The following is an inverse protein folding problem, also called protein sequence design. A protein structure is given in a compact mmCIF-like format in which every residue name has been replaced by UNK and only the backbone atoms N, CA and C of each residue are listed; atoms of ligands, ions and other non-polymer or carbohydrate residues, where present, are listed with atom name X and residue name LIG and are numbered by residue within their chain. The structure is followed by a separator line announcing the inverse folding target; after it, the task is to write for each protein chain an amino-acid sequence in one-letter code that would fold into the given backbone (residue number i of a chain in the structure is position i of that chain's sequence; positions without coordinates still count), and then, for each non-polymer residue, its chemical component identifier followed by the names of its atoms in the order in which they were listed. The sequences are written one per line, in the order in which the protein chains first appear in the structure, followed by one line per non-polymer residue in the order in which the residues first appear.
data_IF_765695653655
#
_entry.id   IF_765695653655
#
_cell.length_a   1.000
_cell.length_b   1.000
_cell.length_c   1.000
_cell.angle_alpha   90.00
_cell.angle_beta   90.00
_cell.angle_gamma   90.00
#
_symmetry.space_group_name_H-M   'P 1'
#
loop_
_entity.id
_entity.type
_entity.pdbx_description
1 polymer ?
#
# COMPACT_ATOMS: atom_id res chain seq x y z
N UNK A 1 7.30 6.32 22.12
CA UNK A 1 7.11 5.31 21.68
C UNK A 1 7.75 5.72 20.55
N UNK A 2 8.42 5.26 19.75
CA UNK A 2 9.11 5.66 18.35
C UNK A 2 7.84 5.42 17.14
N UNK A 3 7.38 6.60 16.72
CA UNK A 3 6.59 6.47 15.26
C UNK A 3 7.52 5.57 14.52
N UNK A 4 6.97 4.78 14.12
CA UNK A 4 6.99 4.02 12.51
C UNK A 4 6.73 5.17 11.52
N UNK A 5 7.99 5.52 10.69
CA UNK A 5 7.82 6.16 9.25
C UNK A 5 7.34 4.99 8.20
N UNK A 6 6.62 5.61 7.39
CA UNK A 6 6.58 4.29 6.43
C UNK A 6 7.46 4.16 5.57
N UNK A 7 8.65 4.62 5.32
CA UNK A 7 9.95 4.08 4.72
C UNK A 7 10.85 2.81 5.40
N UNK A 8 10.42 3.51 7.14
CA UNK A 8 10.87 2.35 7.82
C UNK A 8 10.22 1.34 7.83
N UNK A 9 9.25 1.07 8.08
CA UNK A 9 8.25 -0.03 7.39
C UNK A 9 8.46 -0.67 6.33
N UNK A 10 8.33 0.01 4.81
CA UNK A 10 8.98 -0.61 3.94
C UNK A 10 10.27 -1.28 3.74
N UNK A 11 10.96 -0.74 4.43
CA UNK A 11 12.69 -1.01 4.58
C UNK A 11 12.73 -2.58 5.08
N UNK A 12 11.64 -2.78 6.28
CA UNK A 12 11.65 -3.98 6.64
C UNK A 12 10.83 -5.16 6.25
N UNK A 13 10.12 -4.88 5.38
CA UNK A 13 9.74 -5.95 4.24
C UNK A 13 10.02 -5.29 2.43
N UNK A 14 11.56 -5.49 2.38
CA UNK A 14 11.93 -5.28 1.51
C UNK A 14 11.95 -6.19 -0.08
N UNK A 15 11.46 -7.47 0.55
CA UNK A 15 10.77 -8.53 -0.07
C UNK A 15 9.39 -8.15 -0.75
N UNK A 16 8.67 -7.26 -0.12
CA UNK A 16 7.46 -6.28 -1.10
C UNK A 16 8.01 -5.68 -2.31
N UNK A 17 9.00 -5.35 -2.42
CA UNK A 17 9.29 -4.21 -3.63
C UNK A 17 10.73 -4.82 -3.77
N UNK A 18 10.97 -5.91 -4.19
CA UNK A 18 12.14 -6.40 -4.97
C UNK A 18 12.73 -6.09 -5.95
N UNK A 19 12.13 -4.90 -6.76
CA UNK A 19 12.57 -4.75 -8.36
C UNK A 19 13.34 -2.99 -7.67
N UNK A 20 13.55 -2.93 -6.39
CA UNK A 20 14.36 -2.06 -6.31
C UNK A 20 14.92 -1.96 -5.11
N UNK A 21 16.07 -0.89 -4.53
CA UNK A 21 17.17 -1.09 -3.23
C UNK A 21 17.00 0.17 -2.74
N UNK A 22 16.20 1.15 -3.41
CA UNK A 22 15.84 2.80 -2.98
C UNK A 22 15.09 2.95 -2.25
N UNK A 23 14.70 2.33 -0.80
CA UNK A 23 13.39 2.47 -0.23
C UNK A 23 13.00 3.39 0.22
N UNK A 24 14.73 4.28 0.72
CA UNK A 24 14.06 6.00 1.61
C UNK A 24 12.98 6.62 0.21
N UNK A 25 13.27 6.60 -1.08
CA UNK A 25 12.72 7.54 -1.93
C UNK A 25 11.81 6.81 -2.62
N UNK A 26 11.03 5.59 -2.20
CA UNK A 26 9.54 5.12 -2.46
C UNK A 26 8.55 6.40 -2.17
N UNK A 27 7.61 6.39 -3.17
CA UNK A 27 6.48 7.39 -2.89
C UNK A 27 5.60 6.18 -2.00
N UNK A 28 4.50 7.13 -1.64
CA UNK A 28 3.40 6.25 -0.87
C UNK A 28 2.80 5.77 -1.51
N UNK A 29 2.39 6.03 -3.11
CA UNK A 29 1.30 5.04 -3.51
C UNK A 29 2.34 3.52 -4.16
N UNK A 30 3.49 3.86 -4.27
CA UNK A 30 4.23 2.40 -4.57
C UNK A 30 4.56 1.73 -3.44
N UNK A 31 4.55 2.10 -2.41
CA UNK A 31 4.44 1.09 -1.11
C UNK A 31 2.87 0.60 -0.77
N UNK A 32 2.12 1.71 -0.95
CA UNK A 32 0.59 1.35 -0.83
C UNK A 32 -0.03 -0.23 -2.27
N UNK A 33 0.59 0.58 -3.20
CA UNK A 33 0.25 -0.88 -4.60
C UNK A 33 1.29 -2.22 -4.22
N UNK A 34 2.76 -2.34 -3.59
CA UNK A 34 3.23 -3.67 -2.94
C UNK A 34 2.67 -4.08 -1.66
N UNK A 35 1.99 -3.24 -0.95
CA UNK A 35 1.76 -3.81 0.15
C UNK A 35 0.12 -4.44 0.10
N UNK A 36 -0.44 -3.54 -0.93
CA UNK A 36 -2.25 -4.53 -0.73
C UNK A 36 -1.49 -5.70 -2.17
N UNK A 37 -0.96 -5.39 -3.17
CA UNK A 37 -0.84 -6.91 -4.03
C UNK A 37 -0.14 -7.88 -3.28
N UNK A 38 0.79 -7.43 -2.28
CA UNK A 38 2.17 -8.80 -2.22
C UNK A 38 2.40 -8.78 -0.30
N UNK A 39 1.50 -7.74 0.26
CA UNK A 39 1.53 -7.66 1.95
C UNK A 39 0.73 -9.24 2.52
N UNK A 40 1.12 -9.17 3.46
CA UNK A 40 -0.26 -9.98 4.34
C UNK A 40 -1.04 -9.23 4.84
N UNK A 41 -2.26 -9.15 5.41
CA UNK A 41 -3.39 -9.05 6.27
C UNK A 41 -2.58 -7.93 7.36
N UNK A 42 -1.14 -8.23 8.53
CA UNK A 42 -0.90 -7.47 9.64
C UNK A 42 -0.17 -6.42 8.53
N UNK A 43 0.01 -6.56 7.53
CA UNK A 43 0.99 -5.28 6.74
C UNK A 43 -0.15 -4.31 6.37
N UNK A 44 -1.01 -4.73 5.86
CA UNK A 44 -2.21 -3.80 5.38
C UNK A 44 -2.41 -2.95 6.59
N UNK A 45 -3.00 -3.71 7.81
CA UNK A 45 -2.97 -3.13 9.18
C UNK A 45 -1.64 -1.78 9.64
N UNK A 46 -0.62 -2.52 9.46
CA UNK A 46 -0.09 -1.51 9.77
C UNK A 46 0.34 -0.36 9.04
N UNK A 47 0.33 -0.45 7.96
CA UNK A 47 0.44 0.89 7.34
C UNK A 47 -0.59 1.16 6.62
N UNK A 48 -1.97 1.26 7.03
CA UNK A 48 -3.55 1.91 7.43
C UNK A 48 -2.83 2.57 8.82
N UNK A 49 -2.58 1.72 9.80
CA UNK A 49 -1.90 2.35 11.00
C UNK A 49 -0.95 4.06 10.76
N UNK A 50 -0.42 3.59 9.97
CA UNK A 50 0.58 5.15 9.70
C UNK A 50 0.29 6.15 8.54
N UNK A 51 -0.27 5.42 7.56
CA UNK A 51 -0.72 6.54 6.67
C UNK A 51 -2.44 7.00 7.00
N UNK A 52 -3.40 6.01 7.48
CA UNK A 52 -4.62 6.20 7.86
C UNK A 52 -5.59 5.77 6.75
N UNK A 53 -6.67 5.15 6.70
CA UNK A 53 -7.34 4.76 5.78
C UNK A 53 -7.79 5.27 4.86
N UNK A 54 -8.23 6.89 4.99
CA UNK A 54 -8.84 7.51 4.13
C UNK A 54 -7.64 7.84 2.92
N UNK A 55 -6.17 8.00 3.34
CA UNK A 55 -5.51 8.61 2.75
C UNK A 55 -4.85 6.60 1.26
N UNK A 56 -4.84 5.73 2.13
CA UNK A 56 -4.31 4.44 1.69
C UNK A 56 -5.74 4.81 0.37
N UNK A 57 -7.18 5.21 0.88
CA UNK A 57 -8.57 4.72 -0.35
C UNK A 57 -8.26 5.72 -0.88
N UNK A 58 -7.92 6.74 -1.35
CA UNK A 58 -7.21 7.91 -2.12
C UNK A 58 -6.39 7.56 -3.24
N UNK A 59 -5.11 7.01 -2.30
CA UNK A 59 -4.27 6.11 -3.30
C UNK A 59 -4.70 5.07 -4.54
N UNK A 60 -5.42 4.36 -3.44
CA UNK A 60 -5.82 3.05 -4.46
C UNK A 60 -7.44 3.36 -5.39
N UNK A 61 -8.13 4.39 -5.06
CA UNK A 61 -9.05 4.95 -5.66
C UNK A 61 -8.42 5.89 -7.11
N UNK A 62 -7.75 6.38 -6.93
CA UNK A 62 -6.44 7.16 -8.11
C UNK A 62 -5.86 6.22 -8.64
N UNK A 63 -4.80 5.49 -8.44
CA UNK A 63 -3.44 4.20 -8.93
C UNK A 63 -5.04 3.36 -9.51
N UNK A 64 -5.82 3.08 -9.37
CA UNK A 64 -6.69 1.88 -9.47
C UNK A 64 -7.22 1.65 -11.33
N UNK A 65 -7.86 3.61 -11.45
CA UNK A 65 -8.25 3.87 -12.32
C UNK A 65 -7.32 4.72 -13.66
N UNK A 66 -5.92 4.21 -13.36
CA UNK A 66 -5.24 4.81 -14.43
C UNK A 66 -4.75 3.48 -15.63
N UNK A 67 -4.67 4.03 -16.77
CA UNK A 67 -4.60 3.02 -17.64
C UNK A 67 -3.84 1.73 -18.22
N UNK A 68 -2.14 2.47 -17.24
CA UNK A 68 -1.61 1.10 -16.52
C UNK A 68 -2.29 0.72 -14.97
N UNK A 69 -2.50 0.01 -14.38
CA UNK A 69 -2.58 -0.32 -12.87
C UNK A 69 -1.83 -1.75 -13.05
N UNK A 70 -1.38 -1.61 -11.39
CA UNK A 70 0.01 -3.01 -11.19
C UNK A 70 -1.18 -3.48 -10.01
N UNK A 71 -2.54 -3.23 -10.07
CA UNK A 71 -2.86 -3.89 -9.18
C UNK A 71 -3.46 -5.00 -9.66
N UNK A 72 -3.34 -6.28 -9.33
CA UNK A 72 -4.13 -7.77 -9.61
C UNK A 72 -5.62 -7.57 -9.84
N UNK A 73 -6.21 -8.13 -10.54
CA UNK A 73 -7.83 -7.82 -10.77
C UNK A 73 -8.49 -8.45 -9.22
N UNK A 74 -8.28 -9.50 -8.84
CA UNK A 74 -9.10 -9.65 -7.42
C UNK A 74 -8.31 -8.68 -6.45
N UNK A 75 -6.96 -8.38 -6.13
CA UNK A 75 -6.99 -7.23 -5.27
C UNK A 75 -7.32 -6.21 -5.06
N UNK A 76 -7.46 -5.43 -6.61
CA UNK A 76 -8.41 -4.40 -7.01
C UNK A 76 -9.91 -4.85 -6.56
N UNK A 77 -10.71 -5.69 -6.88
CA UNK A 77 -11.61 -6.08 -6.95
C UNK A 77 -11.96 -6.10 -4.99
N UNK A 78 -11.37 -6.52 -4.68
CA UNK A 78 -11.33 -6.89 -3.19
C UNK A 78 -11.27 -5.46 -2.34
N UNK A 79 -10.03 -4.40 -2.66
CA UNK A 79 -9.89 -3.03 -1.47
C UNK A 79 -10.98 -2.23 -2.46
N UNK A 80 -11.40 -2.54 -3.09
CA UNK A 80 -12.57 -1.88 -4.09
C UNK A 80 -13.65 -1.46 -2.35
N UNK A 81 -14.24 -2.77 -2.70
CA UNK A 81 -15.06 -3.07 -1.51
C UNK A 81 -14.68 -2.75 -0.31
N UNK A 82 -13.90 -3.12 -0.21
CA UNK A 82 -13.25 -2.94 1.60
C UNK A 82 -13.13 -1.10 1.41
N UNK A 83 -12.81 -0.48 0.83
CA UNK A 83 -12.53 1.09 1.05
C UNK A 83 -13.77 1.51 0.88
N UNK A 84 -14.95 0.68 -0.07
CA UNK A 84 -16.27 1.41 0.04
C UNK A 84 -17.02 1.49 1.21
N UNK A 85 -16.97 0.49 2.04
CA UNK A 85 -16.99 -0.22 3.39
C UNK A 85 -16.60 0.73 4.32
N UNK A 86 -15.21 0.59 4.23
CA UNK A 86 -14.45 2.02 5.53
C UNK A 86 -13.70 2.97 5.64
N UNK A 87 -13.74 3.50 4.41
CA UNK A 87 -13.32 4.56 3.68
C UNK A 87 -14.12 6.20 3.27
#
# INVERSE_FOLDING_TARGET
MKIMTIASFIKKRAYLVWYTKNYNNLSNEAIVEAVLNYGDFNDVKKMIKILGIKKVATIFREKSKEKRCNYRPEIKNYFRLYFDKYA
#
